data_IF_725936099256
#
_entry.id   IF_725936099256
#
_cell.length_a   1.000
_cell.length_b   1.000
_cell.length_c   1.000
_cell.angle_alpha   90.00
_cell.angle_beta   90.00
_cell.angle_gamma   90.00
#
_symmetry.space_group_name_H-M   'P 1'
#
loop_
_entity.id
_entity.type
_entity.pdbx_description
1 polymer ?
#
# COMPACT_ATOMS: atom_id res chain seq x y z
N UNK A 1 6.26 4.96 18.16
CA UNK A 1 7.25 4.15 17.62
C UNK A 1 7.61 3.07 17.01
N UNK A 2 8.39 2.41 16.46
CA UNK A 2 8.28 1.21 15.84
C UNK A 2 7.19 0.56 14.77
N UNK A 3 6.55 1.46 13.96
CA UNK A 3 5.95 1.09 13.21
C UNK A 3 6.76 1.23 11.39
N UNK A 4 5.81 0.34 11.32
CA UNK A 4 6.95 -0.33 9.61
C UNK A 4 6.12 0.54 8.56
N UNK A 5 6.86 0.91 7.57
CA UNK A 5 6.17 1.62 6.56
C UNK A 5 7.12 1.43 5.29
N UNK A 6 5.96 0.34 4.46
CA UNK A 6 6.26 -0.45 3.15
C UNK A 6 7.10 0.43 2.57
N UNK A 7 7.76 -0.22 0.99
CA UNK A 7 8.30 0.88 -0.10
C UNK A 7 6.71 1.13 -0.61
N UNK A 8 7.18 2.44 -1.22
CA UNK A 8 6.14 3.10 -2.17
C UNK A 8 4.77 3.49 -1.12
N UNK A 9 4.92 4.14 -0.24
CA UNK A 9 3.82 4.00 0.53
C UNK A 9 3.90 6.20 0.40
N UNK A 10 2.46 6.56 0.03
CA UNK A 10 2.17 7.76 0.03
C UNK A 10 1.59 8.48 1.79
N UNK A 11 1.87 9.22 2.18
CA UNK A 11 1.49 9.78 3.45
C UNK A 11 0.48 11.27 2.98
N UNK A 12 -0.54 11.19 3.27
CA UNK A 12 -1.37 12.58 2.76
C UNK A 12 -1.70 13.03 4.07
N UNK A 13 -0.86 14.30 4.67
CA UNK A 13 -0.62 15.15 5.85
C UNK A 13 -2.35 15.97 6.15
N UNK A 14 -2.42 16.21 7.34
CA UNK A 14 -2.09 15.24 8.57
C UNK A 14 -2.58 14.14 8.95
N UNK A 15 -1.90 13.36 9.13
CA UNK A 15 -2.14 11.97 9.55
C UNK A 15 -1.38 11.54 10.94
N UNK A 16 -1.90 10.24 11.92
CA UNK A 16 -1.24 9.88 13.04
C UNK A 16 -0.99 8.45 12.81
N UNK A 17 0.48 7.57 12.59
CA UNK A 17 0.75 6.66 12.61
C UNK A 17 1.17 6.17 14.24
N UNK A 18 0.14 4.93 14.55
CA UNK A 18 0.20 4.46 15.71
C UNK A 18 1.63 3.79 15.91
N UNK A 19 1.80 3.66 17.39
CA UNK A 19 3.00 2.84 17.67
C UNK A 19 2.63 1.00 17.20
N UNK A 20 4.03 0.62 16.35
CA UNK A 20 3.93 -0.78 16.45
C UNK A 20 2.77 -0.80 14.80
N UNK A 21 2.28 0.18 14.53
CA UNK A 21 1.69 -0.02 13.39
C UNK A 21 2.51 -0.23 11.89
N UNK A 22 1.77 -1.42 10.88
CA UNK A 22 2.23 -1.87 9.64
C UNK A 22 1.78 -1.30 8.29
N UNK A 23 2.28 -0.59 7.40
CA UNK A 23 1.95 0.13 6.29
C UNK A 23 2.42 -0.64 4.87
N UNK A 24 1.48 -1.57 4.53
CA UNK A 24 1.62 -2.35 2.92
C UNK A 24 2.03 -1.56 2.39
N UNK A 25 3.38 -1.72 1.21
CA UNK A 25 4.10 -1.76 0.36
C UNK A 25 2.71 -0.73 -0.75
N UNK A 26 3.15 0.10 -1.68
CA UNK A 26 2.41 0.79 -2.67
C UNK A 26 0.89 1.62 -2.09
N UNK A 27 0.66 1.86 -0.67
CA UNK A 27 -0.80 2.28 0.00
C UNK A 27 -0.54 3.80 0.38
N UNK A 28 -1.86 4.37 -0.27
CA UNK A 28 -1.84 5.95 0.10
C UNK A 28 -2.68 6.10 1.21
N UNK A 29 -2.09 6.50 2.57
CA UNK A 29 -2.45 6.49 3.70
C UNK A 29 -3.20 8.22 3.75
N UNK A 30 -4.39 8.21 4.00
CA UNK A 30 -5.53 9.35 4.36
C UNK A 30 -6.05 9.64 5.40
N UNK A 31 -6.13 8.90 6.07
CA UNK A 31 -6.55 8.39 7.87
C UNK A 31 -5.65 8.00 8.79
N UNK A 32 -5.81 8.33 10.15
CA UNK A 32 -4.80 7.47 10.99
C UNK A 32 -5.04 6.37 11.01
N UNK A 33 -3.77 5.75 11.18
CA UNK A 33 -3.55 4.32 11.66
C UNK A 33 -3.67 4.17 13.13
N UNK A 34 -4.68 3.14 13.56
CA UNK A 34 -4.49 3.04 15.13
C UNK A 34 -3.40 2.15 15.48
N UNK A 35 -2.65 2.31 16.63
CA UNK A 35 -1.71 1.32 16.84
C UNK A 35 -1.85 -0.02 16.77
N UNK A 36 -0.33 -0.67 17.05
CA UNK A 36 -0.66 -2.04 16.19
C UNK A 36 -1.82 -2.71 14.91
N UNK A 37 -1.95 -1.23 14.66
CA UNK A 37 -2.85 -1.84 12.96
C UNK A 37 -2.33 -2.49 11.73
N UNK A 38 -2.76 -2.83 10.77
CA UNK A 38 -2.55 -2.62 9.59
C UNK A 38 -3.00 -1.84 8.56
N UNK A 39 -2.41 -1.31 8.34
CA UNK A 39 -3.15 -0.14 7.11
C UNK A 39 -3.02 -0.75 5.72
N UNK A 40 -3.71 -1.07 4.36
CA UNK A 40 -3.34 -1.38 3.55
C UNK A 40 -4.50 -0.69 2.63
N UNK A 41 -3.86 0.01 1.52
CA UNK A 41 -4.58 0.87 0.35
C UNK A 41 -4.19 0.79 -0.95
N UNK A 42 -4.27 -0.57 -1.26
CA UNK A 42 -3.60 -1.47 -2.70
C UNK A 42 -5.20 -1.65 -3.03
N UNK A 43 -5.03 -1.94 -4.72
CA UNK A 43 -6.24 -2.64 -5.06
C UNK A 43 -5.84 -3.93 -4.89
N UNK A 44 -6.79 -4.78 -5.31
CA UNK A 44 -6.44 -6.19 -5.79
C UNK A 44 -5.52 -6.25 -6.83
N UNK A 45 -4.38 -7.09 -6.99
CA UNK A 45 -3.90 -7.69 -8.00
C UNK A 45 -4.78 -8.44 -9.09
N UNK A 46 -4.61 -8.05 -10.37
CA UNK A 46 -5.48 -8.96 -11.31
C UNK A 46 -4.38 -9.05 -12.08
N UNK A 47 -3.98 -10.53 -12.86
CA UNK A 47 -3.66 -10.90 -13.38
C UNK A 47 -4.33 -10.90 -14.82
N UNK A 48 -3.67 -10.56 -16.39
CA UNK A 48 -4.31 -10.69 -17.75
C UNK A 48 -3.23 -11.74 -18.10
N UNK A 49 -3.61 -12.72 -18.46
CA UNK A 49 -2.85 -13.73 -19.10
C UNK A 49 -2.63 -13.17 -20.41
N UNK A 50 -1.84 -13.02 -21.38
CA UNK A 50 -1.89 -12.82 -22.84
C UNK A 50 -1.93 -11.69 -22.88
N UNK A 51 -1.76 -10.72 -22.02
CA UNK A 51 -2.12 -9.36 -22.90
C UNK A 51 -1.54 -8.62 -23.84
N UNK A 52 -0.29 -9.17 -24.05
CA UNK A 52 0.69 -8.86 -25.44
C UNK A 52 1.35 -10.09 -25.52
N UNK A 53 -0.05 -10.77 -26.38
CA UNK A 53 0.12 -11.23 -27.57
C UNK A 53 0.51 -10.50 -28.94
N UNK A 54 1.85 -10.06 -28.93
CA UNK A 54 2.22 -9.95 -29.78
C UNK A 54 1.52 -10.77 -31.13
N UNK A 55 1.43 -9.86 -32.55
CA UNK A 55 1.37 -10.64 -33.68
C UNK A 55 2.61 -10.90 -34.20
N UNK A 56 2.73 -12.19 -34.45
CA UNK A 56 3.53 -12.73 -35.61
C UNK A 56 2.84 -12.93 -36.61
N UNK A 57 3.21 -11.91 -37.51
CA UNK A 57 3.13 -11.53 -38.93
C UNK A 57 4.45 -11.51 -39.55
#
# INVERSE_FOLDING_TARGET
DHCFVGSNTNLVAPVIIGEGAYIGAGSTITMDVPPAALAIARGRQRNIENWRKDKES
#
